data_IF_558824144559
#
_entry.id   IF_558824144559
#
_cell.length_a   1.000
_cell.length_b   1.000
_cell.length_c   1.000
_cell.angle_alpha   90.00
_cell.angle_beta   90.00
_cell.angle_gamma   90.00
#
_symmetry.space_group_name_H-M   'P 1'
#
loop_
_entity.id
_entity.type
_entity.pdbx_description
1 polymer ?
#
# COMPACT_ATOMS: atom_id res chain seq x y z
N UNK A 1 -5.37 30.66 18.42
CA UNK A 1 -5.75 30.02 17.31
C UNK A 1 -4.64 30.27 16.79
N UNK A 2 -4.05 29.21 16.45
CA UNK A 2 -2.10 28.46 15.85
C UNK A 2 -2.66 28.41 14.55
N UNK A 3 -2.32 29.65 13.51
CA UNK A 3 -3.07 29.48 12.19
C UNK A 3 -1.20 29.55 11.48
N UNK A 4 -0.58 28.69 12.28
CA UNK A 4 0.62 28.09 11.08
C UNK A 4 1.13 26.53 11.36
N UNK A 5 1.38 25.78 10.81
CA UNK A 5 1.88 24.29 11.16
C UNK A 5 2.78 23.99 10.06
N UNK A 6 4.09 22.94 10.81
CA UNK A 6 5.02 23.12 10.37
C UNK A 6 4.91 21.19 9.77
N UNK A 7 5.53 21.37 8.49
CA UNK A 7 5.19 19.47 7.86
C UNK A 7 6.77 19.13 7.66
N UNK A 8 7.40 17.97 7.23
CA UNK A 8 8.62 17.89 6.55
C UNK A 8 8.68 18.33 5.27
N UNK A 9 6.90 19.06 4.58
CA UNK A 9 7.21 19.28 3.26
C UNK A 9 7.12 21.22 3.18
N UNK A 10 6.99 21.71 4.38
CA UNK A 10 6.81 23.22 4.05
C UNK A 10 5.92 23.80 5.54
N UNK A 11 6.16 25.06 5.59
CA UNK A 11 5.34 26.09 6.38
C UNK A 11 4.25 26.08 5.98
N UNK A 12 3.07 25.63 6.57
CA UNK A 12 1.58 25.83 6.05
C UNK A 12 0.77 26.89 6.77
N UNK A 13 -0.50 27.40 6.68
CA UNK A 13 -0.81 28.86 7.27
C UNK A 13 -2.20 28.40 6.61
N UNK A 14 -3.13 28.43 8.05
CA UNK A 14 -4.37 28.58 7.65
C UNK A 14 -5.30 30.36 7.37
N UNK A 15 -5.62 30.30 6.24
CA UNK A 15 -5.72 31.85 5.79
C UNK A 15 -7.43 32.19 5.18
N UNK A 16 -7.97 33.13 6.07
CA UNK A 16 -8.88 33.60 5.81
C UNK A 16 -9.17 34.34 4.66
N UNK A 17 -9.74 34.03 3.49
CA UNK A 17 -9.63 34.72 2.40
C UNK A 17 -10.96 36.03 2.23
N UNK A 18 -10.82 36.99 1.63
CA UNK A 18 -12.39 37.58 1.46
C UNK A 18 -12.74 36.72 0.23
N UNK A 19 -14.34 37.16 0.08
CA UNK A 19 -15.36 37.07 -0.87
C UNK A 19 -14.49 37.12 -2.17
N UNK A 20 -14.44 38.73 -2.31
CA UNK A 20 -13.38 38.79 -3.88
C UNK A 20 -11.91 38.01 -3.98
N UNK A 21 -11.10 37.85 -2.90
CA UNK A 21 -10.10 37.03 -3.09
C UNK A 21 -10.04 36.03 -3.79
N UNK A 22 -11.26 34.92 -3.02
CA UNK A 22 -11.52 33.42 -3.15
C UNK A 22 -12.03 33.65 -4.59
N UNK A 23 -13.26 34.50 -5.10
CA UNK A 23 -13.50 34.86 -6.60
C UNK A 23 -12.36 34.57 -7.49
N UNK A 24 -11.03 35.31 -7.32
CA UNK A 24 -10.04 35.38 -8.01
C UNK A 24 -8.83 34.23 -8.09
N UNK A 25 -9.00 33.87 -7.07
CA UNK A 25 -8.66 32.22 -6.49
C UNK A 25 -9.21 31.16 -7.73
N UNK A 26 -10.59 31.09 -7.59
CA UNK A 26 -11.15 30.60 -8.39
C UNK A 26 -11.10 30.66 -9.78
N UNK A 27 -11.27 31.72 -10.28
CA UNK A 27 -11.26 32.05 -11.68
C UNK A 27 -9.58 31.76 -12.00
N UNK A 28 -8.68 31.55 -11.23
CA UNK A 28 -7.19 31.74 -11.71
C UNK A 28 -6.57 32.68 -11.88
N UNK A 29 -7.14 33.67 -11.64
CA UNK A 29 -6.39 34.81 -11.58
C UNK A 29 -4.97 35.37 -11.03
N UNK A 30 -5.44 34.22 -10.14
CA UNK A 30 -4.44 34.00 -8.83
C UNK A 30 -3.77 32.78 -8.15
N UNK A 31 -2.81 32.31 -8.46
CA UNK A 31 -2.83 30.64 -8.07
C UNK A 31 -1.54 30.28 -7.29
N UNK A 32 -0.45 31.47 -6.73
CA UNK A 32 0.16 31.17 -6.18
C UNK A 32 0.68 32.33 -4.73
N UNK A 33 1.30 31.49 -3.66
CA UNK A 33 1.67 31.94 -2.53
C UNK A 33 3.30 32.68 -3.40
N UNK A 34 3.93 34.07 -2.78
CA UNK A 34 4.61 34.45 -2.96
C UNK A 34 5.32 34.78 -1.70
N UNK A 35 6.05 34.25 -0.93
CA UNK A 35 7.07 34.95 0.86
C UNK A 35 8.35 35.71 0.34
N UNK A 36 8.36 36.83 1.16
CA UNK A 36 9.38 37.98 0.99
C UNK A 36 10.28 37.19 2.26
N UNK A 37 11.46 36.35 2.66
CA UNK A 37 12.50 36.20 3.43
C UNK A 37 13.28 37.35 3.42
N UNK A 38 13.83 37.34 5.03
CA UNK A 38 15.25 37.67 5.28
C UNK A 38 16.50 36.49 5.35
N UNK A 39 17.51 36.84 4.68
CA UNK A 39 18.95 35.83 4.19
C UNK A 39 20.13 36.61 5.93
N UNK A 40 20.47 35.93 6.29
CA UNK A 40 21.73 35.79 6.61
C UNK A 40 23.15 35.92 5.96
N UNK A 41 24.08 36.71 6.29
CA UNK A 41 25.80 36.49 5.26
C UNK A 41 25.89 35.52 4.51
N UNK A 42 25.53 34.72 4.84
CA UNK A 42 25.85 33.34 4.51
C UNK A 42 24.96 32.55 3.37
N UNK A 43 23.10 33.44 3.04
CA UNK A 43 22.22 33.05 2.15
C UNK A 43 21.66 32.09 3.03
N UNK A 44 21.08 31.74 3.96
CA UNK A 44 20.14 31.11 4.29
C UNK A 44 19.13 31.91 5.45
N UNK A 45 18.21 31.79 4.92
CA UNK A 45 16.74 32.14 5.43
C UNK A 45 16.48 32.21 6.90
N UNK A 46 16.35 32.66 7.70
CA UNK A 46 16.56 33.56 8.78
C UNK A 46 14.55 34.14 9.34
N UNK A 47 13.68 34.64 7.96
CA UNK A 47 12.90 35.38 8.51
C UNK A 47 11.69 35.04 7.94
N UNK A 48 10.29 34.54 7.32
CA UNK A 48 9.64 35.75 6.87
C UNK A 48 9.02 36.71 7.06
N UNK A 49 8.98 37.93 6.03
CA UNK A 49 8.24 38.99 6.11
C UNK A 49 6.66 38.71 6.11
N UNK A 50 6.18 38.85 5.00
CA UNK A 50 4.73 38.81 4.83
C UNK A 50 4.85 37.10 3.53
N UNK A 51 3.45 36.96 3.31
CA UNK A 51 3.48 36.21 1.91
C UNK A 51 1.87 36.88 1.35
N UNK A 52 2.09 36.92 -0.10
CA UNK A 52 1.27 37.63 -0.84
C UNK A 52 0.62 36.38 -1.92
N UNK A 53 -0.53 36.81 -2.75
CA UNK A 53 -1.23 35.84 -3.25
C UNK A 53 -0.72 36.61 -4.85
N UNK A 54 -0.20 35.44 -5.86
CA UNK A 54 0.31 36.38 -7.17
C UNK A 54 -0.11 35.37 -8.22
N UNK A 55 0.16 35.40 -9.18
CA UNK A 55 -0.10 34.90 -10.61
C UNK A 55 1.56 34.40 -11.27
N UNK A 56 2.87 34.99 -10.47
CA UNK A 56 3.84 34.83 -10.84
C UNK A 56 4.71 34.80 -9.51
N UNK A 57 4.95 34.02 -9.09
CA UNK A 57 6.05 33.17 -7.95
C UNK A 57 7.26 33.62 -8.00
N UNK A 58 8.20 34.07 -6.89
CA UNK A 58 9.43 34.27 -6.80
C UNK A 58 10.23 32.87 -6.71
N UNK A 59 9.21 32.20 -6.56
CA UNK A 59 9.75 30.48 -5.78
C UNK A 59 9.16 29.46 -6.91
N UNK A 60 10.42 28.73 -7.13
CA UNK A 60 9.62 27.56 -8.41
C UNK A 60 9.26 26.32 -7.51
N UNK A 61 8.39 25.08 -8.23
CA UNK A 61 7.67 23.97 -7.49
C UNK A 61 6.42 23.81 -6.70
N UNK A 62 6.35 25.35 -6.56
CA UNK A 62 5.45 25.40 -5.08
C UNK A 62 3.70 25.18 -5.95
N UNK A 63 3.25 24.28 -5.18
CA UNK A 63 1.72 24.11 -4.98
C UNK A 63 0.66 25.46 -5.33
N UNK A 64 -0.31 25.31 -6.25
CA UNK A 64 -1.07 26.19 -6.48
C UNK A 64 -1.94 26.11 -4.77
N UNK A 65 -2.24 27.62 -5.04
CA UNK A 65 -3.29 28.08 -3.96
C UNK A 65 -4.64 27.32 -3.77
N UNK A 66 -4.93 27.44 -5.01
CA UNK A 66 -6.55 26.30 -5.04
C UNK A 66 -6.07 25.10 -4.96
N UNK A 67 -4.71 24.14 -4.76
CA UNK A 67 -4.38 22.95 -4.90
C UNK A 67 -4.31 23.12 -2.61
N UNK A 68 -3.76 23.87 -2.45
CA UNK A 68 -3.86 24.29 -0.76
C UNK A 68 -5.38 23.98 -0.01
N UNK A 69 -6.39 24.49 -0.89
CA UNK A 69 -7.77 24.70 -0.09
C UNK A 69 -8.33 22.94 -0.33
N UNK A 70 -8.08 22.62 -1.49
CA UNK A 70 -8.39 21.47 -1.94
C UNK A 70 -7.92 20.08 -1.27
N UNK A 71 -6.69 20.47 -0.57
CA UNK A 71 -5.92 19.37 0.08
C UNK A 71 -6.71 18.58 1.60
N UNK A 72 -7.30 19.94 1.86
CA UNK A 72 -8.41 19.19 3.04
C UNK A 72 -9.35 18.52 2.40
N UNK A 73 -9.45 18.32 1.00
CA UNK A 73 -10.95 17.95 0.63
C UNK A 73 -10.17 16.63 -0.71
N UNK A 74 -8.98 16.62 -0.88
CA UNK A 74 -8.56 15.32 -1.80
C UNK A 74 -7.87 14.48 -0.02
N UNK A 75 -8.08 13.93 0.27
CA UNK A 75 -7.43 12.91 1.21
C UNK A 75 -7.08 11.83 0.46
N UNK A 76 -5.68 11.74 0.46
CA UNK A 76 -4.28 11.09 -0.39
C UNK A 76 -4.60 10.10 -0.91
N UNK A 77 -5.36 9.83 -2.19
CA UNK A 77 -5.36 9.10 -3.14
C UNK A 77 -3.85 8.81 -2.99
N UNK A 78 -2.99 7.60 -2.22
CA UNK A 78 -1.66 7.59 -2.51
C UNK A 78 -1.45 6.39 -3.66
N UNK A 79 -1.63 6.60 -4.71
CA UNK A 79 -1.89 6.13 -6.09
C UNK A 79 -1.06 4.59 -5.09
N UNK A 80 -1.44 3.44 -4.90
CA UNK A 80 -0.77 2.47 -4.65
C UNK A 80 0.41 1.82 -6.15
N UNK A 81 1.59 1.28 -5.76
CA UNK A 81 2.22 1.22 -6.90
C UNK A 81 1.36 -0.04 -7.90
N UNK A 82 0.89 0.70 -9.34
CA UNK A 82 -0.12 -0.17 -10.12
C UNK A 82 0.92 -2.05 -10.18
N UNK A 83 2.63 -1.19 -10.27
CA UNK A 83 3.16 -2.38 -10.26
C UNK A 83 2.85 -3.55 -9.29
N UNK A 84 2.52 -3.16 -8.26
CA UNK A 84 2.43 -4.19 -6.71
C UNK A 84 1.07 -4.61 -6.90
N UNK A 85 0.29 -4.06 -7.67
CA UNK A 85 -1.47 -4.19 -7.21
C UNK A 85 -1.65 -5.42 -8.59
N UNK A 86 -1.03 -5.21 -9.80
CA UNK A 86 -0.85 -6.28 -10.88
C UNK A 86 -0.16 -7.57 -10.75
N UNK A 87 0.87 -7.50 -9.59
CA UNK A 87 1.42 -8.66 -8.96
C UNK A 87 0.59 -9.62 -8.06
N UNK A 88 0.09 -8.83 -7.09
CA UNK A 88 -1.10 -9.49 -6.11
C UNK A 88 -1.87 -10.21 -7.40
N UNK A 89 -2.61 -9.55 -8.03
CA UNK A 89 -3.65 -9.72 -9.33
C UNK A 89 -3.07 -10.75 -9.84
N UNK A 90 -2.10 -10.89 -9.82
CA UNK A 90 -1.50 -12.35 -10.42
C UNK A 90 -1.06 -13.46 -9.56
N UNK A 91 -0.74 -13.07 -8.20
CA UNK A 91 -0.87 -14.57 -7.64
C UNK A 91 -1.99 -15.24 -6.83
N UNK A 92 -2.74 -14.10 -7.07
CA UNK A 92 -4.23 -14.61 -6.67
C UNK A 92 -5.36 -14.77 -7.52
N UNK A 93 -4.46 -14.80 -8.79
CA UNK A 93 -5.36 -14.86 -10.21
C UNK A 93 -6.95 -14.00 -10.07
N UNK A 94 -6.70 -13.11 -9.47
CA UNK A 94 -7.68 -12.08 -9.65
C UNK A 94 -7.70 -11.35 -11.49
N UNK A 95 -8.98 -10.35 -11.63
CA UNK A 95 -8.77 -9.72 -12.69
C UNK A 95 -7.92 -8.22 -12.40
N UNK A 96 -7.48 -7.66 -13.59
CA UNK A 96 -6.22 -6.60 -13.28
C UNK A 96 -6.72 -5.37 -12.58
N UNK A 97 -8.62 -5.04 -12.72
CA UNK A 97 -9.10 -4.24 -12.03
C UNK A 97 -10.04 -4.38 -11.04
N UNK A 98 -9.37 -5.53 -10.59
CA UNK A 98 -10.00 -6.12 -8.70
C UNK A 98 -9.72 -4.81 -8.00
N UNK A 99 -10.84 -4.87 -7.29
CA UNK A 99 -10.93 -3.59 -5.82
C UNK A 99 -9.73 -4.26 -4.89
N UNK A 100 -8.98 -2.67 -4.44
CA UNK A 100 -8.07 -2.97 -2.92
C UNK A 100 -9.12 -3.88 -1.83
N UNK A 101 -10.31 -4.05 -1.61
CA UNK A 101 -10.84 -5.11 -0.48
C UNK A 101 -10.83 -6.14 -1.20
N UNK A 102 -10.80 -6.67 -2.25
CA UNK A 102 -10.58 -8.25 -3.26
C UNK A 102 -9.47 -8.66 -2.76
N UNK A 103 -8.40 -8.07 -2.82
CA UNK A 103 -7.22 -8.42 -2.78
C UNK A 103 -6.54 -8.25 -1.59
N UNK A 104 -7.12 -7.62 0.02
CA UNK A 104 -6.95 -7.31 1.35
C UNK A 104 -7.58 -8.79 1.85
N UNK A 105 -8.48 -8.98 1.75
CA UNK A 105 -9.61 -10.64 1.65
C UNK A 105 -8.49 -11.57 1.29
N UNK A 106 -8.52 -11.57 0.14
CA UNK A 106 -7.41 -12.94 -0.12
C UNK A 106 -6.13 -12.76 0.43
N UNK A 107 -5.20 -11.84 1.08
CA UNK A 107 -4.11 -11.71 1.62
C UNK A 107 -4.83 -12.37 2.95
N UNK A 108 -5.61 -11.72 3.59
CA UNK A 108 -6.36 -12.20 4.46
C UNK A 108 -6.47 -13.41 5.32
N UNK A 109 -6.99 -13.95 4.35
CA UNK A 109 -7.73 -15.41 3.66
C UNK A 109 -6.08 -16.29 3.40
N UNK A 110 -5.34 -16.05 3.09
CA UNK A 110 -4.14 -16.22 2.77
C UNK A 110 -3.26 -16.93 4.33
N UNK A 111 -3.27 -15.43 5.00
CA UNK A 111 -2.47 -15.62 6.50
C UNK A 111 -3.37 -16.22 7.12
N UNK A 112 -4.50 -16.55 7.46
CA UNK A 112 -5.45 -17.15 8.15
C UNK A 112 -5.22 -18.77 7.66
N UNK A 113 -4.83 -19.21 6.41
CA UNK A 113 -4.51 -20.25 6.33
C UNK A 113 -3.06 -20.77 6.34
N UNK A 114 -2.15 -20.41 5.99
CA UNK A 114 -0.88 -20.34 6.55
C UNK A 114 -0.67 -20.40 8.10
N UNK A 115 -1.34 -20.02 8.95
CA UNK A 115 -1.10 -20.08 10.63
C UNK A 115 -0.22 -19.95 11.12
N UNK A 116 0.46 -21.06 11.62
CA UNK A 116 1.68 -20.76 12.43
C UNK A 116 2.85 -21.47 11.74
N UNK A 117 2.36 -22.13 10.35
CA UNK A 117 3.06 -22.40 9.31
C UNK A 117 4.64 -22.01 8.87
N UNK A 118 5.99 -22.73 9.34
CA UNK A 118 6.88 -21.83 9.01
C UNK A 118 7.94 -21.77 7.73
N UNK A 119 7.21 -22.37 7.11
CA UNK A 119 6.80 -22.27 5.13
C UNK A 119 6.93 -21.00 4.90
N UNK A 120 8.14 -20.88 3.84
CA UNK A 120 8.01 -19.58 3.28
C UNK A 120 6.76 -19.41 1.84
N UNK A 121 5.85 -18.64 1.67
CA UNK A 121 4.96 -18.89 0.53
C UNK A 121 5.26 -19.21 -0.79
N UNK A 122 6.74 -18.65 -1.03
CA UNK A 122 7.54 -19.30 -2.47
C UNK A 122 7.48 -20.43 -2.18
N UNK A 123 8.01 -21.09 -0.97
CA UNK A 123 8.40 -22.53 -1.38
C UNK A 123 7.00 -23.87 -0.72
N UNK A 124 5.92 -23.07 -1.01
CA UNK A 124 4.35 -23.80 -0.89
C UNK A 124 4.29 -24.72 -1.81
N UNK A 125 4.50 -24.31 -3.35
CA UNK A 125 4.54 -25.31 -4.12
C UNK A 125 5.46 -26.69 -4.05
N UNK A 126 6.57 -25.99 -3.68
CA UNK A 126 7.81 -27.25 -3.55
C UNK A 126 7.58 -28.42 -2.42
N UNK A 127 7.02 -28.02 -1.69
CA UNK A 127 6.46 -28.65 0.03
C UNK A 127 4.85 -29.48 -0.84
N UNK A 128 4.38 -28.90 -1.30
CA UNK A 128 3.25 -30.27 -2.17
C UNK A 128 3.52 -30.54 -2.64
N UNK A 129 4.45 -30.45 -3.55
CA UNK A 129 4.40 -31.54 -4.37
C UNK A 129 5.60 -32.81 -4.08
N UNK A 130 6.60 -32.67 -2.63
CA UNK A 130 6.96 -33.52 -1.76
C UNK A 130 5.69 -34.28 -1.24
N UNK A 131 5.36 -33.36 -0.52
CA UNK A 131 3.60 -34.56 0.04
C UNK A 131 2.72 -35.48 -1.05
N UNK A 132 2.58 -34.83 -1.89
CA UNK A 132 2.16 -35.91 -2.98
C UNK A 132 3.01 -36.55 -3.64
N UNK A 133 3.85 -36.29 -3.98
CA UNK A 133 4.92 -37.97 -3.92
C UNK A 133 4.88 -38.78 -2.64
N UNK A 134 5.03 -38.18 -1.70
CA UNK A 134 5.16 -39.23 -0.68
C UNK A 134 3.71 -39.96 0.01
N UNK A 135 2.68 -38.94 -0.62
CA UNK A 135 1.38 -39.99 -0.44
C UNK A 135 0.92 -40.87 -1.76
N UNK A 136 1.68 -40.41 -3.28
CA UNK A 136 2.06 -42.02 -4.02
C UNK A 136 2.35 -42.71 -3.76
N UNK A 137 4.15 -42.42 -2.88
CA UNK A 137 4.70 -43.67 -2.17
C UNK A 137 4.03 -44.44 -1.35
N UNK A 138 3.38 -43.68 -0.32
CA UNK A 138 2.25 -44.80 0.97
C UNK A 138 1.00 -45.29 -0.03
N UNK A 139 0.53 -44.73 -0.61
CA UNK A 139 -1.07 -45.21 -1.65
C UNK A 139 -0.75 -46.44 -2.10
N UNK A 140 0.51 -46.53 -2.59
CA UNK A 140 1.85 -47.65 -3.65
C UNK A 140 2.11 -48.76 -2.41
N UNK A 141 2.12 -48.06 -1.58
CA UNK A 141 2.64 -49.49 -0.29
C UNK A 141 1.28 -50.25 0.59
N UNK A 142 0.45 -49.20 0.64
CA UNK A 142 -0.65 -49.40 0.98
C UNK A 142 -1.62 -50.99 -0.27
N UNK A 143 -1.33 -50.35 -1.33
CA UNK A 143 -2.10 -50.97 -2.28
C UNK A 143 -1.07 -52.37 -2.81
N UNK A 144 -0.09 -52.69 -1.85
CA UNK A 144 0.44 -54.34 -1.35
C UNK A 144 0.89 -54.41 -0.12
N UNK A 145 -0.34 -54.71 0.26
CA UNK A 145 -0.10 -55.50 2.07
C UNK A 145 -0.03 -56.66 1.99
N UNK A 146 1.23 -56.84 2.54
CA UNK A 146 1.63 -58.45 2.89
C UNK A 146 0.94 -59.25 3.63
N UNK A 147 0.12 -59.75 3.33
CA UNK A 147 -0.57 -61.05 4.29
C UNK A 147 0.29 -61.89 4.86
N UNK A 148 1.53 -61.79 5.15
CA UNK A 148 1.82 -62.90 5.87
C UNK A 148 2.40 -61.87 7.38
N UNK A 149 2.19 -60.07 7.46
CA UNK A 149 2.85 -59.57 8.44
C UNK A 149 1.00 -58.90 8.36
N UNK A 150 -0.14 -58.98 7.93
CA UNK A 150 -1.34 -58.68 8.61
C UNK A 150 -2.53 -59.56 8.97
N UNK A 151 -2.38 -60.82 8.91
CA UNK A 151 -2.87 -61.59 9.22
C UNK A 151 -2.20 -62.52 10.55
N UNK A 152 -3.20 -62.58 12.16
CA UNK A 152 -2.31 -63.53 12.79
C UNK A 152 -2.49 -65.04 12.42
N UNK A 153 -1.13 -65.59 12.63
CA UNK A 153 -1.03 -67.17 11.85
C UNK A 153 -2.04 -67.90 12.33
N UNK A 154 -2.53 -67.88 14.04
CA UNK A 154 -3.31 -68.69 14.17
C UNK A 154 -4.43 -68.88 13.69
N UNK A 155 -5.68 -68.01 12.65
CA UNK A 155 -6.62 -68.34 11.76
C UNK A 155 -6.19 -68.88 10.13
N UNK A 156 -5.55 -69.14 9.92
CA UNK A 156 -4.69 -70.23 8.41
C UNK A 156 -4.33 -71.48 8.88
N UNK A 157 -4.21 -71.89 10.39
CA UNK A 157 -3.69 -72.84 10.62
C UNK A 157 -4.99 -73.71 10.54
N UNK A 158 -6.07 -73.16 10.75
CA UNK A 158 -7.64 -73.79 11.63
C UNK A 158 -8.62 -74.32 10.49
N UNK A 159 -8.41 -73.79 9.18
CA UNK A 159 -8.48 -74.71 8.12
C UNK A 159 -8.27 -75.13 7.27
#
# INVERSE_FOLDING_TARGET
>A
MEYFYFTPQGIFADVRWTDKAADYIKNGEYRYISAVFAYDTDGYVRKIFHAALTNTPALDGMDEAMVAASVNLLQEDNPMDKKLLAALCSLFVLKEDASEADITEKVTALSAAKGDSPVDLLDVYAKLAEKEQSVAALSTQVGNPDPAKFVPVEQVAAL
#
